data_IF_259392544952
#
_entry.id   IF_259392544952
#
_cell.length_a   1.000
_cell.length_b   1.000
_cell.length_c   1.000
_cell.angle_alpha   90.00
_cell.angle_beta   90.00
_cell.angle_gamma   90.00
#
_symmetry.space_group_name_H-M   'P 1'
#
loop_
_entity.id
_entity.type
_entity.pdbx_description
1 polymer ?
#
# COMPACT_ATOMS: atom_id res chain seq x y z
N UNK A 1 -18.29 5.55 33.90
CA UNK A 1 -18.68 4.83 32.66
C UNK A 1 -18.59 5.36 30.80
N UNK A 2 -18.14 6.86 31.25
CA UNK A 2 -18.07 7.55 29.84
C UNK A 2 -16.83 7.88 29.49
N UNK A 3 -15.88 7.48 30.29
CA UNK A 3 -14.67 7.77 29.54
C UNK A 3 -14.21 6.41 28.49
N UNK A 4 -14.55 5.33 28.42
CA UNK A 4 -14.54 3.97 27.62
C UNK A 4 -15.21 4.08 26.47
N UNK A 5 -16.06 4.85 26.43
CA UNK A 5 -17.01 4.99 24.94
C UNK A 5 -16.27 6.46 24.12
N UNK A 6 -15.47 7.33 24.76
CA UNK A 6 -14.98 8.78 23.97
C UNK A 6 -13.49 8.38 23.44
N UNK A 7 -13.15 7.18 24.04
CA UNK A 7 -11.42 7.17 23.53
C UNK A 7 -11.85 6.21 22.16
N UNK A 8 -12.49 4.90 22.46
CA UNK A 8 -13.20 4.53 20.78
C UNK A 8 -13.37 4.96 20.12
N UNK A 9 -14.00 6.69 20.30
CA UNK A 9 -14.32 7.30 19.44
C UNK A 9 -13.34 8.17 18.75
N UNK A 10 -12.39 8.03 19.06
CA UNK A 10 -11.44 9.51 19.24
C UNK A 10 -10.18 8.58 18.14
N UNK A 11 -10.15 7.10 18.40
CA UNK A 11 -9.19 6.70 17.79
C UNK A 11 -9.53 6.25 16.26
N UNK A 12 -11.38 6.22 16.25
CA UNK A 12 -12.01 5.76 15.19
C UNK A 12 -12.17 7.51 14.22
N UNK A 13 -12.30 8.22 14.99
CA UNK A 13 -11.88 9.64 14.01
C UNK A 13 -10.50 9.69 13.25
N UNK A 14 -9.52 9.27 14.41
CA UNK A 14 -8.16 9.35 13.99
C UNK A 14 -8.03 8.55 12.93
N UNK A 15 -8.08 7.81 13.00
CA UNK A 15 -8.36 6.68 11.87
C UNK A 15 -8.60 7.11 10.57
N UNK A 16 -10.04 7.73 10.82
CA UNK A 16 -10.99 8.24 9.68
C UNK A 16 -9.87 9.26 8.87
N UNK A 17 -9.65 10.23 9.50
CA UNK A 17 -9.16 11.28 8.90
C UNK A 17 -7.72 10.63 8.49
N UNK A 18 -6.58 10.13 9.13
CA UNK A 18 -5.83 9.43 8.34
C UNK A 18 -6.20 9.18 6.97
N UNK A 19 -7.32 8.24 6.42
CA UNK A 19 -7.82 7.64 5.39
C UNK A 19 -7.95 8.56 4.57
N UNK A 20 -9.02 9.42 4.58
CA UNK A 20 -9.18 10.84 4.05
C UNK A 20 -8.15 11.94 3.65
N UNK A 21 -6.74 11.85 4.45
CA UNK A 21 -5.93 12.37 4.77
C UNK A 21 -5.05 11.33 3.37
N UNK A 22 -4.82 10.23 3.33
CA UNK A 22 -4.44 9.59 2.23
C UNK A 22 -4.97 9.57 0.98
N UNK A 23 -6.38 9.75 0.65
CA UNK A 23 -6.88 9.66 -0.51
C UNK A 23 -6.75 10.65 -1.03
N UNK A 24 -6.71 11.80 -0.13
CA UNK A 24 -6.30 13.42 -0.95
C UNK A 24 -5.04 13.98 -0.93
N UNK A 25 -4.11 12.91 -0.81
CA UNK A 25 -2.83 13.09 -1.06
C UNK A 25 -2.80 12.55 -2.46
N UNK A 26 -3.43 11.24 -2.59
CA UNK A 26 -3.20 10.29 -3.50
C UNK A 26 -4.03 11.26 -4.76
N UNK A 27 -5.02 11.74 -4.42
CA UNK A 27 -5.44 12.23 -5.69
C UNK A 27 -5.01 13.55 -6.04
N UNK A 28 -4.37 14.46 -5.40
CA UNK A 28 -3.03 15.05 -5.32
C UNK A 28 -2.16 15.13 -6.39
N UNK A 29 -1.43 13.63 -5.95
CA UNK A 29 -0.34 13.41 -6.73
C UNK A 29 -0.74 12.70 -8.02
N UNK A 30 -2.04 12.50 -8.54
CA UNK A 30 -2.50 12.21 -9.50
C UNK A 30 -2.82 13.33 -10.66
N UNK A 31 -3.39 14.29 -9.79
CA UNK A 31 -3.48 15.41 -10.51
C UNK A 31 -1.91 16.18 -10.95
N UNK A 32 -1.24 16.26 -10.01
CA UNK A 32 0.11 16.93 -10.10
C UNK A 32 1.02 15.99 -11.26
N UNK A 33 0.44 14.76 -11.25
CA UNK A 33 1.45 13.71 -12.56
C UNK A 33 0.27 14.20 -13.84
N UNK A 34 -0.25 14.94 -13.76
CA UNK A 34 -1.31 15.28 -15.44
C UNK A 34 -0.71 16.39 -15.43
N UNK A 35 -0.95 17.49 -14.34
CA UNK A 35 -0.30 18.89 -14.53
C UNK A 35 1.21 18.93 -15.17
N UNK A 36 2.05 18.35 -14.64
CA UNK A 36 3.26 18.25 -14.47
C UNK A 36 3.73 17.46 -15.33
N UNK A 37 3.02 16.23 -16.55
CA UNK A 37 3.96 15.74 -17.11
C UNK A 37 4.69 15.75 -17.67
N UNK A 38 5.54 15.32 -17.89
CA UNK A 38 6.72 14.91 -18.59
C UNK A 38 8.04 16.65 -18.25
N UNK A 39 7.31 17.04 -17.21
CA UNK A 39 8.01 17.94 -17.14
C UNK A 39 9.33 18.72 -17.28
N UNK A 40 10.05 17.69 -17.42
CA UNK A 40 12.02 17.61 -17.57
C UNK A 40 12.52 17.45 -18.58
N UNK A 41 11.37 16.58 -19.73
CA UNK A 41 11.31 16.35 -21.03
C UNK A 41 12.42 15.07 -20.74
N UNK A 42 12.20 13.73 -19.82
CA UNK A 42 13.15 13.32 -20.04
C UNK A 42 11.93 11.64 -20.20
N UNK A 43 12.36 11.71 -21.49
CA UNK A 43 11.05 10.20 -22.57
C UNK A 43 11.28 9.06 -21.98
N UNK A 44 12.82 8.70 -21.35
CA UNK A 44 13.31 7.69 -21.18
C UNK A 44 12.76 7.33 -19.72
N UNK A 45 12.40 8.21 -18.86
CA UNK A 45 11.70 7.97 -17.06
C UNK A 45 10.72 8.01 -17.00
N UNK A 46 9.54 8.77 -18.51
CA UNK A 46 8.55 8.38 -18.82
C UNK A 46 7.51 7.41 -18.88
N UNK A 47 8.49 6.78 -20.16
CA UNK A 47 8.26 4.97 -20.58
C UNK A 47 8.36 4.20 -19.48
N UNK A 48 9.63 4.34 -18.55
CA UNK A 48 9.65 3.49 -17.48
C UNK A 48 8.36 3.79 -16.69
N UNK A 49 7.94 4.83 -16.03
CA UNK A 49 6.74 5.31 -15.46
C UNK A 49 6.00 4.58 -16.06
N UNK A 50 5.30 4.68 -17.12
CA UNK A 50 4.33 3.86 -17.70
C UNK A 50 4.62 2.31 -17.17
N UNK A 51 5.57 1.51 -17.73
CA UNK A 51 5.58 0.42 -17.83
C UNK A 51 5.23 -0.46 -15.93
N UNK A 52 5.98 1.18 -14.95
CA UNK A 52 5.93 0.80 -13.96
C UNK A 52 4.35 0.14 -13.45
N UNK A 53 4.19 1.58 -13.49
CA UNK A 53 2.33 1.76 -13.60
C UNK A 53 1.27 0.61 -14.07
N UNK A 54 1.91 -0.09 -14.93
CA UNK A 54 0.83 -1.15 -15.38
C UNK A 54 1.05 -2.09 -14.47
N UNK A 55 2.10 -2.55 -14.15
CA UNK A 55 2.85 -3.91 -13.24
C UNK A 55 2.31 -3.08 -11.97
N UNK A 56 2.20 -2.04 -11.81
CA UNK A 56 1.70 -1.78 -9.88
C UNK A 56 0.32 -2.19 -10.19
N UNK A 57 -0.78 -1.82 -10.81
CA UNK A 57 -1.73 -1.64 -11.25
C UNK A 57 -2.46 -3.07 -11.46
N UNK A 58 -1.91 -3.98 -11.96
CA UNK A 58 -1.71 -5.49 -11.91
C UNK A 58 -1.37 -6.09 -10.62
N UNK A 59 -0.05 -5.67 -10.15
CA UNK A 59 -0.10 -6.23 -8.65
C UNK A 59 -1.39 -6.17 -7.59
N UNK A 60 -1.45 -4.76 -7.89
CA UNK A 60 -2.78 -4.26 -6.98
C UNK A 60 -4.27 -5.12 -7.19
N UNK A 61 -4.50 -5.11 -8.30
CA UNK A 61 -5.51 -5.54 -8.74
C UNK A 61 -5.62 -6.87 -8.31
N UNK A 62 -4.53 -8.35 -8.58
CA UNK A 62 -4.51 -9.58 -8.55
C UNK A 62 -4.49 -9.62 -6.87
N UNK A 63 -3.71 -8.88 -6.14
CA UNK A 63 -3.77 -8.60 -4.58
C UNK A 63 -4.96 -8.68 -4.02
N UNK A 64 -5.93 -7.61 -4.46
CA UNK A 64 -7.29 -7.30 -3.68
C UNK A 64 -8.50 -8.21 -4.63
N UNK A 65 -8.33 -8.99 -5.55
CA UNK A 65 -8.92 -9.85 -5.86
C UNK A 65 -8.52 -11.80 -4.99
N UNK A 66 -7.71 -11.04 -4.93
CA UNK A 66 -7.08 -12.57 -3.93
C UNK A 66 -7.85 -12.56 -2.57
N UNK A 67 -7.52 -11.02 -2.24
CA UNK A 67 -8.27 -10.65 -0.68
C UNK A 67 -9.44 -10.70 -0.61
N UNK A 68 -10.18 -10.57 -1.93
CA UNK A 68 -11.57 -10.24 -1.98
C UNK A 68 -12.01 -11.95 -2.00
N UNK A 69 -11.67 -12.48 -3.18
CA UNK A 69 -11.94 -13.92 -2.86
C UNK A 69 -12.05 -15.28 -1.38
N UNK A 70 -10.66 -14.77 -0.03
CA UNK A 70 -11.05 -15.58 0.45
C UNK A 70 -11.84 -15.37 1.46
N UNK A 71 -12.34 -13.57 1.93
CA UNK A 71 -13.43 -13.11 2.70
C UNK A 71 -14.57 -13.76 2.26
N UNK A 72 -15.11 -14.02 1.14
CA UNK A 72 -16.23 -14.59 0.95
C UNK A 72 -16.10 -15.97 0.96
N UNK A 73 -15.09 -17.00 0.75
CA UNK A 73 -15.25 -17.99 1.02
C UNK A 73 -14.74 -18.46 2.60
N UNK A 74 -14.97 -17.49 3.75
CA UNK A 74 -14.71 -17.65 4.95
C UNK A 74 -13.49 -18.36 5.45
N UNK A 75 -12.09 -18.18 4.23
CA UNK A 75 -11.37 -18.43 4.61
C UNK A 75 -10.35 -17.67 5.73
N UNK A 76 -9.91 -18.26 7.05
CA UNK A 76 -9.66 -17.13 8.09
C UNK A 76 -8.15 -16.73 7.91
N UNK A 77 -7.44 -17.60 7.14
CA UNK A 77 -6.06 -17.06 6.65
C UNK A 77 -5.48 -17.32 5.30
N UNK A 78 -5.14 -16.52 4.84
CA UNK A 78 -4.88 -16.65 3.26
C UNK A 78 -3.04 -16.64 3.35
N UNK A 79 -2.83 -17.99 2.73
CA UNK A 79 -1.09 -18.67 2.22
C UNK A 79 -1.40 -18.67 1.08
N UNK A 80 -2.15 -18.83 -0.03
CA UNK A 80 -2.42 -18.98 -1.10
C UNK A 80 -1.58 -17.64 -2.45
N UNK A 81 -0.94 -17.62 -3.45
CA UNK A 81 -0.76 -16.77 -3.93
C UNK A 81 0.09 -15.69 -4.23
N UNK A 82 -0.41 -14.94 -4.24
CA UNK A 82 0.99 -13.44 -3.68
C UNK A 82 1.07 -13.35 -2.11
N UNK A 83 0.47 -13.67 -1.42
CA UNK A 83 0.17 -13.63 0.23
C UNK A 83 1.20 -14.78 0.69
N UNK A 84 1.79 -15.80 -0.55
CA UNK A 84 2.64 -17.17 0.16
C UNK A 84 4.13 -16.15 -0.22
N UNK A 85 4.03 -15.25 -1.06
CA UNK A 85 6.00 -14.60 -1.24
C UNK A 85 5.79 -13.45 -0.22
N UNK A 86 4.92 -12.64 -0.36
CA UNK A 86 4.78 -11.05 0.23
C UNK A 86 3.41 -10.89 1.42
N UNK A 87 3.47 -10.16 2.58
CA UNK A 87 2.44 -10.25 3.75
C UNK A 87 1.51 -9.09 3.57
N UNK A 88 2.16 -8.35 2.28
CA UNK A 88 1.04 -7.17 1.89
C UNK A 88 1.50 -6.44 0.29
N UNK A 89 0.58 -7.81 -0.30
CA UNK A 89 1.13 -7.44 -1.70
C UNK A 89 0.42 -6.06 -2.55
N UNK A 90 -0.57 -5.83 -1.86
CA UNK A 90 -1.21 -4.41 -2.43
C UNK A 90 -0.77 -3.15 -1.71
N UNK A 91 0.26 -3.19 -0.83
CA UNK A 91 1.20 -2.23 -0.48
C UNK A 91 2.23 -1.83 -1.28
N UNK A 92 2.21 -2.91 -1.70
CA UNK A 92 3.55 -2.73 -3.02
C UNK A 92 2.86 -2.33 -4.35
N UNK A 93 2.05 -2.85 -4.68
CA UNK A 93 1.26 -2.29 -5.80
C UNK A 93 1.05 -0.70 -5.38
N UNK A 94 0.55 -0.19 -4.63
CA UNK A 94 0.14 1.19 -4.35
C UNK A 94 1.65 1.84 -4.46
N UNK A 95 3.09 1.35 -3.80
CA UNK A 95 4.61 1.90 -4.00
C UNK A 95 4.45 2.35 -5.64
N UNK A 96 4.83 0.97 -5.94
CA UNK A 96 4.91 0.87 -7.90
C UNK A 96 4.05 2.03 -7.98
N UNK A 97 2.68 2.22 -8.39
CA UNK A 97 1.65 3.58 -8.25
C UNK A 97 2.32 4.85 -7.78
N UNK A 98 2.58 4.71 -6.82
CA UNK A 98 3.46 6.48 -6.64
C UNK A 98 4.26 6.10 -7.35
N UNK A 99 5.69 5.86 -7.42
CA UNK A 99 6.86 5.86 -8.08
C UNK A 99 6.25 5.99 -9.42
N UNK A 100 5.93 5.41 -9.89
CA UNK A 100 5.28 5.53 -11.55
C UNK A 100 4.72 6.90 -11.56
N UNK A 101 3.77 7.37 -10.53
CA UNK A 101 3.34 8.91 -11.27
C UNK A 101 4.07 9.90 -10.60
N UNK A 102 5.23 9.81 -9.68
CA UNK A 102 6.15 10.63 -9.74
C UNK A 102 7.23 10.48 -10.79
N UNK A 103 7.63 9.48 -11.50
CA UNK A 103 8.46 9.37 -12.59
C UNK A 103 8.16 10.12 -14.25
N UNK A 104 6.52 10.02 -14.10
CA UNK A 104 5.58 10.89 -14.86
C UNK A 104 5.50 12.22 -15.05
N UNK A 105 5.74 12.19 -13.54
CA UNK A 105 5.31 13.57 -13.38
C UNK A 105 6.89 14.83 -13.70
N UNK A 106 8.06 14.01 -13.05
CA UNK A 106 9.19 14.33 -13.30
C UNK A 106 9.68 15.93 -12.79
N UNK A 107 8.22 15.91 -11.57
CA UNK A 107 8.60 17.30 -11.25
C UNK A 107 8.70 16.80 -9.21
N UNK A 108 9.69 18.23 -8.85
CA UNK A 108 9.51 18.32 -7.50
C UNK A 108 8.64 18.16 -6.46
N UNK A 109 7.41 18.65 -6.65
CA UNK A 109 6.19 18.68 -5.70
C UNK A 109 5.73 17.35 -5.93
N UNK A 110 5.31 16.68 -7.22
CA UNK A 110 5.25 14.95 -7.35
C UNK A 110 5.99 14.05 -6.25
N UNK A 111 7.46 14.55 -6.27
CA UNK A 111 8.12 13.57 -5.53
C UNK A 111 8.05 14.04 -3.79
N UNK A 112 7.59 15.06 -3.52
CA UNK A 112 7.78 15.68 -2.13
C UNK A 112 6.30 14.92 -1.69
N UNK A 113 5.16 14.86 -2.64
CA UNK A 113 3.73 14.62 -2.14
C UNK A 113 3.82 12.92 -2.05
N UNK A 114 4.42 12.11 -3.12
CA UNK A 114 4.80 11.01 -3.18
C UNK A 114 5.76 10.35 -2.13
N UNK A 115 6.90 11.34 -1.86
CA UNK A 115 7.55 10.84 -0.55
C UNK A 115 6.48 10.61 1.15
N UNK A 116 5.20 11.40 1.11
CA UNK A 116 5.00 12.12 2.15
C UNK A 116 3.70 10.20 1.85
N UNK A 117 2.94 10.12 0.72
CA UNK A 117 2.41 8.96 0.70
C UNK A 117 3.02 7.92 0.84
N UNK A 118 4.35 7.61 0.76
CA UNK A 118 4.72 6.56 1.02
C UNK A 118 5.50 6.26 2.28
N UNK A 119 5.87 7.44 2.75
CA UNK A 119 5.76 7.46 4.58
C UNK A 119 4.33 6.94 5.44
N UNK A 120 3.24 7.31 4.99
CA UNK A 120 2.08 7.32 5.39
C UNK A 120 1.76 5.07 5.45
N UNK A 121 1.82 5.10 4.36
CA UNK A 121 1.71 3.97 3.43
C UNK A 121 2.79 2.59 4.47
N UNK A 122 4.29 2.89 4.87
CA UNK A 122 4.39 2.37 5.61
C UNK A 122 4.35 2.43 7.30
N UNK A 123 4.01 3.31 8.01
CA UNK A 123 3.10 3.24 8.76
C UNK A 123 1.45 2.28 8.74
N UNK A 124 0.81 2.52 8.04
CA UNK A 124 -0.10 1.64 7.99
C UNK A 124 -0.10 0.52 7.75
N UNK A 125 0.97 -0.20 7.11
CA UNK A 125 1.80 -1.50 7.20
C UNK A 125 2.06 -1.73 8.26
N UNK A 126 2.66 -1.00 9.61
CA UNK A 126 3.35 -1.66 10.47
C UNK A 126 1.87 -1.68 11.59
N UNK A 127 0.92 -0.72 11.31
CA UNK A 127 -0.43 -0.69 12.24
C UNK A 127 -0.97 -2.02 11.93
N UNK A 128 -1.46 -2.22 10.53
CA UNK A 128 -2.30 -3.51 9.95
C UNK A 128 -1.82 -4.19 10.52
N UNK A 129 -0.20 -4.62 10.70
CA UNK A 129 0.21 -5.70 11.12
C UNK A 129 0.50 -6.19 12.85
N UNK A 130 0.21 -4.94 13.60
CA UNK A 130 -0.33 -5.05 14.94
C UNK A 130 -1.43 -5.48 15.26
N UNK A 131 -2.83 -5.45 14.78
CA UNK A 131 -3.98 -4.89 14.61
C UNK A 131 -4.24 -6.63 13.80
N UNK A 132 -3.65 -7.72 13.22
CA UNK A 132 -3.36 -8.58 12.44
C UNK A 132 -2.50 -9.68 13.59
N UNK A 133 -1.42 -9.03 14.41
CA UNK A 133 -0.72 -9.73 15.32
C UNK A 133 -1.84 -9.89 16.96
N UNK A 134 -2.71 -8.75 16.93
CA UNK A 134 -4.03 -8.55 18.28
C UNK A 134 -4.99 -9.82 17.88
N UNK A 135 -5.22 -9.93 16.38
CA UNK A 135 -6.29 -10.84 16.27
C UNK A 135 -6.15 -12.43 15.63
N UNK A 136 -5.02 -12.49 15.26
CA UNK A 136 -4.72 -13.91 14.89
C UNK A 136 -3.49 -14.57 15.95
N UNK A 137 -2.90 -13.74 16.97
CA UNK A 137 -2.00 -14.24 17.60
C UNK A 137 -1.14 -14.99 17.04
N UNK A 138 -0.53 -15.90 17.70
CA UNK A 138 0.77 -16.74 17.20
C UNK A 138 0.50 -17.76 16.00
N UNK A 139 -0.58 -17.74 14.88
CA UNK A 139 -0.41 -18.01 14.07
C UNK A 139 -0.18 -16.86 12.88
N UNK A 140 -0.26 -15.78 13.46
CA UNK A 140 0.05 -14.34 12.33
C UNK A 140 1.88 -14.33 12.58
N UNK A 141 2.08 -14.36 13.86
CA UNK A 141 3.80 -14.68 14.04
C UNK A 141 4.60 -15.80 13.73
N UNK A 142 3.70 -16.98 13.58
CA UNK A 142 4.48 -17.74 12.40
C UNK A 142 4.46 -17.49 11.15
N UNK A 143 3.15 -16.94 10.51
CA UNK A 143 3.35 -16.43 9.54
C UNK A 143 4.52 -15.36 8.91
N UNK A 144 4.62 -14.18 9.77
CA UNK A 144 5.40 -12.94 9.69
C UNK A 144 7.02 -13.37 9.60
N UNK A 145 7.46 -14.74 10.07
CA UNK A 145 8.33 -15.45 10.18
C UNK A 145 9.17 -16.44 8.90
N UNK A 146 7.93 -16.57 8.10
CA UNK A 146 7.92 -17.56 6.66
C UNK A 146 7.97 -16.59 5.68
N UNK A 147 7.27 -15.36 6.16
CA UNK A 147 7.05 -14.50 4.84
C UNK A 147 7.63 -13.21 4.92
N UNK A 148 8.34 -12.50 3.78
CA UNK A 148 9.02 -10.99 4.16
C UNK A 148 7.68 -10.12 4.32
N UNK A 149 7.84 -9.07 4.62
CA UNK A 149 7.27 -7.49 4.98
C UNK A 149 6.35 -7.12 3.33
N UNK A 150 7.72 -6.61 2.46
CA UNK A 150 7.39 -5.83 1.24
C UNK A 150 8.25 -6.29 0.34
N UNK A 151 9.19 -7.21 0.76
CA UNK A 151 10.26 -7.67 -0.01
C UNK A 151 9.86 -8.67 -1.36
N UNK A 152 9.34 -8.80 -2.35
CA UNK A 152 8.64 -9.69 -2.92
C UNK A 152 9.91 -10.50 -3.36
N UNK A 153 11.42 -10.03 -3.91
CA UNK A 153 12.17 -10.48 -3.88
C UNK A 153 12.98 -11.88 -3.39
N UNK A 154 13.00 -11.33 -1.09
CA UNK A 154 12.89 -12.25 -0.94
C UNK A 154 12.43 -13.63 -0.53
N UNK A 155 10.95 -12.99 -0.89
CA UNK A 155 9.80 -14.04 -0.79
C UNK A 155 10.21 -15.04 -2.00
N UNK A 156 10.51 -14.57 -3.37
CA UNK A 156 10.83 -16.26 -4.27
C UNK A 156 12.19 -16.43 -3.85
N UNK A 157 13.23 -15.81 -3.67
CA UNK A 157 14.69 -16.59 -3.22
C UNK A 157 14.12 -17.91 -2.32
N UNK A 158 13.20 -18.41 -1.63
CA UNK A 158 13.20 -19.16 -0.41
C UNK A 158 12.92 -20.62 -1.19
#
# INVERSE_FOLDING_TARGET
>A
MVKGLDHLGNERTLHLIGHVLYITLYISLIASSIIFYNSANLATLLYAGWIIFACGVVVLVSSSQTRRKSYRMRETFIQSGLYAYVRHPEFLGHMLIIISLISMAQHPISVAIGLVLLSLLCIEIVEEEKRNIEKFGEVYKDYMRKVPRINLLAGIIK
#
